data_IF_969125487290
#
_entry.id   IF_969125487290
#
_cell.length_a   1.000
_cell.length_b   1.000
_cell.length_c   1.000
_cell.angle_alpha   90.00
_cell.angle_beta   90.00
_cell.angle_gamma   90.00
#
_symmetry.space_group_name_H-M   'P 1'
#
loop_
_entity.id
_entity.type
_entity.pdbx_description
1 polymer ?
#
# COMPACT_ATOMS: atom_id res chain seq x y z
N UNK A 1 -9.55 -17.48 -4.45
CA UNK A 1 -9.46 -16.49 -3.49
C UNK A 1 -9.67 -15.07 -4.89
N UNK A 2 -8.68 -15.06 -5.67
CA UNK A 2 -8.93 -13.80 -6.33
C UNK A 2 -9.51 -13.53 -7.36
N UNK A 3 -10.57 -14.96 -7.85
CA UNK A 3 -11.14 -14.61 -9.00
C UNK A 3 -13.17 -14.11 -7.85
N UNK A 4 -12.84 -13.76 -6.74
CA UNK A 4 -14.28 -13.26 -6.17
C UNK A 4 -13.85 -11.96 -5.84
N UNK A 5 -14.73 -10.61 -6.62
CA UNK A 5 -15.09 -9.29 -7.04
C UNK A 5 -14.29 -9.25 -5.68
N UNK A 6 -15.01 -9.34 -4.43
CA UNK A 6 -14.86 -8.82 -3.34
C UNK A 6 -13.48 -9.12 -2.54
N UNK A 7 -13.15 -9.80 -2.70
CA UNK A 7 -11.81 -9.97 -2.53
C UNK A 7 -11.01 -8.99 -3.09
N UNK A 8 -10.81 -9.35 -4.54
CA UNK A 8 -10.20 -8.68 -5.36
C UNK A 8 -10.20 -7.35 -5.15
N UNK A 9 -11.50 -6.50 -5.35
CA UNK A 9 -11.61 -4.85 -4.43
C UNK A 9 -10.82 -4.47 -3.64
N UNK A 10 -10.92 -5.39 -2.57
CA UNK A 10 -10.33 -5.23 -1.14
C UNK A 10 -8.55 -5.05 -1.18
N UNK A 11 -8.07 -6.34 -1.73
CA UNK A 11 -6.59 -6.10 -2.42
C UNK A 11 -6.58 -5.30 -3.10
N UNK A 12 -6.99 -5.05 -4.45
CA UNK A 12 -6.93 -3.80 -5.01
C UNK A 12 -6.48 -2.14 -4.44
N UNK A 13 -7.42 -1.92 -2.76
CA UNK A 13 -7.28 -1.28 -2.10
C UNK A 13 -6.34 -0.80 -1.80
N UNK A 14 -5.15 -2.21 -0.96
CA UNK A 14 -4.33 -1.92 -0.49
C UNK A 14 -3.34 -1.91 -1.54
N UNK A 15 -3.08 -2.40 -2.88
CA UNK A 15 -2.26 -2.43 -3.36
C UNK A 15 -1.95 -1.78 -4.54
N UNK A 16 -2.96 -0.53 -4.74
CA UNK A 16 -2.90 0.39 -5.09
C UNK A 16 -1.90 1.77 -4.38
N UNK A 17 -2.75 1.32 -3.01
CA UNK A 17 -1.37 2.32 -1.95
C UNK A 17 -0.01 1.96 -1.57
N UNK A 18 -0.28 0.70 -1.74
CA UNK A 18 1.84 0.27 -2.02
C UNK A 18 2.47 0.65 -2.65
N UNK A 19 1.37 0.48 -4.12
CA UNK A 19 2.08 0.72 -5.52
C UNK A 19 2.52 2.04 -5.81
N UNK A 20 2.61 3.55 -4.83
CA UNK A 20 2.92 4.83 -4.55
C UNK A 20 4.06 4.86 -4.03
N UNK A 21 4.82 3.47 -3.45
CA UNK A 21 5.91 3.21 -2.83
C UNK A 21 7.10 3.75 -3.15
N UNK A 22 8.05 4.60 -2.93
CA UNK A 22 9.52 5.39 -3.25
C UNK A 22 9.91 5.06 -2.54
N UNK A 23 11.04 3.70 -2.89
CA UNK A 23 12.37 3.31 -2.21
C UNK A 23 13.80 4.02 -2.28
N UNK A 24 14.28 4.46 -1.29
CA UNK A 24 15.71 5.09 -1.56
C UNK A 24 16.26 4.28 -1.04
N UNK A 25 17.88 4.13 -1.17
CA UNK A 25 19.27 3.98 -0.90
C UNK A 25 19.20 4.94 0.04
N UNK A 26 19.13 4.52 1.24
CA UNK A 26 20.30 5.65 2.20
C UNK A 26 21.57 4.99 2.81
N UNK A 27 22.52 6.05 3.35
CA UNK A 27 23.19 5.47 4.38
C UNK A 27 22.58 6.05 5.66
N UNK A 28 22.93 5.23 6.92
CA UNK A 28 22.20 5.50 8.19
C UNK A 28 23.79 5.47 9.21
N UNK A 29 24.25 6.58 9.41
CA UNK A 29 25.25 6.73 10.26
C UNK A 29 24.59 7.21 12.06
N UNK A 30 25.56 7.34 12.68
CA UNK A 30 24.94 7.55 13.99
C UNK A 30 23.64 8.44 14.42
N UNK A 31 24.57 9.55 13.74
CA UNK A 31 23.93 10.63 14.10
C UNK A 31 23.02 11.64 12.55
N UNK A 32 23.53 10.65 11.45
CA UNK A 32 22.66 10.96 10.43
C UNK A 32 22.17 10.13 9.16
N UNK A 33 20.99 10.32 8.18
CA UNK A 33 20.41 9.60 7.60
C UNK A 33 20.55 10.19 6.41
N UNK A 34 21.49 9.82 4.96
CA UNK A 34 21.72 10.56 4.27
C UNK A 34 21.20 9.44 2.87
N UNK A 35 20.71 10.30 2.03
CA UNK A 35 20.36 9.54 0.87
C UNK A 35 21.18 9.79 -0.37
N UNK A 36 21.69 8.51 -0.68
CA UNK A 36 22.74 8.19 -1.73
C UNK A 36 22.37 8.40 -3.24
N UNK A 37 21.43 8.48 -3.69
CA UNK A 37 20.57 8.77 -5.26
C UNK A 37 21.29 8.15 -6.21
N UNK A 38 21.91 6.26 -6.03
CA UNK A 38 22.51 5.51 -7.04
C UNK A 38 21.84 5.21 -8.03
N UNK A 39 22.11 4.27 -8.92
CA UNK A 39 21.68 3.26 -9.95
C UNK A 39 20.73 2.55 -9.00
N UNK A 40 20.60 2.07 -7.71
CA UNK A 40 19.92 1.14 -7.30
C UNK A 40 18.59 1.73 -7.26
N UNK A 41 18.39 3.16 -6.59
CA UNK A 41 17.63 4.11 -6.82
C UNK A 41 16.70 4.02 -7.78
N UNK A 42 17.48 4.43 -8.99
CA UNK A 42 16.75 4.78 -10.02
C UNK A 42 16.19 2.63 -10.38
N UNK A 43 16.80 1.81 -10.50
CA UNK A 43 16.41 1.12 -10.85
C UNK A 43 14.71 0.46 -9.95
N UNK A 44 15.22 0.58 -8.59
CA UNK A 44 13.60 0.23 -7.82
C UNK A 44 12.47 1.32 -7.57
N UNK A 45 12.93 2.61 -8.31
CA UNK A 45 12.04 3.39 -8.27
C UNK A 45 11.11 3.97 -9.71
N UNK A 46 12.09 3.42 -10.79
CA UNK A 46 11.44 3.44 -11.76
C UNK A 46 10.87 2.64 -12.78
N UNK A 47 12.18 1.05 -12.74
CA UNK A 47 11.92 0.36 -13.57
C UNK A 47 12.52 -1.03 -13.10
N UNK A 48 12.00 -1.72 -12.03
CA UNK A 48 12.82 -2.80 -11.48
C UNK A 48 12.85 -3.98 -12.37
N UNK A 49 12.50 -4.09 -13.41
CA UNK A 49 12.75 -4.83 -14.75
C UNK A 49 12.13 -4.48 -15.96
N UNK A 50 12.53 -5.28 -17.21
CA UNK A 50 12.46 -4.72 -18.27
C UNK A 50 10.88 -4.82 -18.93
N UNK A 51 10.14 -5.55 -18.07
CA UNK A 51 9.06 -5.81 -18.42
C UNK A 51 7.44 -4.74 -17.23
N UNK A 52 8.18 -4.52 -16.24
CA UNK A 52 7.16 -3.41 -15.10
C UNK A 52 7.96 -2.45 -15.28
N UNK A 53 7.04 -1.42 -14.74
CA UNK A 53 7.30 -0.57 -13.97
C UNK A 53 7.15 -0.31 -12.27
N UNK A 54 7.91 0.36 -11.67
CA UNK A 54 7.88 0.61 -10.57
C UNK A 54 6.78 -0.06 -9.66
N UNK A 55 5.65 0.75 -9.98
CA UNK A 55 4.33 1.07 -9.31
C UNK A 55 3.41 -0.57 -9.76
N UNK A 56 3.58 -1.10 -10.45
CA UNK A 56 3.30 -2.63 -11.31
C UNK A 56 4.13 -3.15 -10.70
N UNK A 57 5.08 -3.10 -10.72
CA UNK A 57 5.82 -3.71 -9.43
C UNK A 57 5.77 -4.51 -7.86
N UNK A 58 5.13 -3.45 -7.52
CA UNK A 58 4.95 -3.07 -6.20
C UNK A 58 3.79 -3.45 -5.93
N UNK A 59 2.72 -3.14 -6.85
CA UNK A 59 0.91 -3.40 -6.95
C UNK A 59 1.01 -5.37 -7.19
N UNK A 60 1.75 -5.95 -7.90
CA UNK A 60 2.01 -7.07 -7.66
C UNK A 60 2.27 -8.02 -6.49
N UNK A 61 3.58 -7.33 -5.95
CA UNK A 61 3.93 -7.69 -4.71
C UNK A 61 3.07 -7.44 -3.55
N UNK A 62 2.67 -6.41 -3.72
CA UNK A 62 1.45 -6.51 -2.36
C UNK A 62 -0.14 -6.98 -2.60
N UNK A 63 -0.44 -7.22 -3.93
CA UNK A 63 -1.26 -8.32 -4.49
C UNK A 63 -0.86 -10.09 -4.14
N UNK A 64 0.38 -10.53 -4.34
CA UNK A 64 0.36 -11.71 -3.63
C UNK A 64 0.93 -11.88 -2.07
N UNK A 65 1.11 -10.74 -1.48
CA UNK A 65 1.67 -10.86 0.15
C UNK A 65 -0.22 -11.06 0.55
N UNK A 66 -1.51 -10.05 -0.36
CA UNK A 66 -3.01 -10.68 0.97
C UNK A 66 -3.60 -11.58 0.22
N UNK A 67 -2.85 -12.10 -1.14
CA UNK A 67 -3.53 -13.21 -1.53
C UNK A 67 -3.36 -14.74 -1.46
N UNK A 68 -1.50 -14.40 -1.27
CA UNK A 68 -0.71 -16.17 -0.89
C UNK A 68 -0.58 -16.09 0.39
N UNK A 69 -0.75 -14.76 1.12
CA UNK A 69 0.26 -14.85 2.49
C UNK A 69 2.03 -14.86 2.42
N UNK A 70 2.44 -14.71 0.80
CA UNK A 70 3.60 -14.58 0.39
C UNK A 70 3.74 -13.81 -0.64
N UNK A 71 4.67 -13.12 -0.44
CA UNK A 71 5.22 -12.25 -2.11
C UNK A 71 6.69 -12.33 -1.97
N UNK A 72 7.26 -13.22 -3.57
CA UNK A 72 8.69 -13.54 -3.21
C UNK A 72 9.19 -12.60 -4.42
N UNK A 73 10.20 -12.17 -4.55
CA UNK A 73 10.76 -11.43 -5.66
C UNK A 73 12.38 -12.33 -5.75
N UNK A 74 13.21 -12.06 -7.02
CA UNK A 74 14.26 -12.38 -7.32
C UNK A 74 15.17 -11.28 -7.66
N UNK A 75 16.12 -10.75 -7.10
CA UNK A 75 16.91 -9.72 -7.72
C UNK A 75 17.91 -10.05 -8.26
N UNK A 76 18.75 -9.75 -9.68
CA UNK A 76 19.49 -10.21 -10.90
C UNK A 76 20.13 -9.25 -10.41
N UNK A 77 21.96 -10.03 -10.20
CA UNK A 77 23.02 -8.94 -10.08
C UNK A 77 23.99 -9.27 -11.21
N UNK A 78 24.91 -8.50 -11.65
CA UNK A 78 25.76 -8.39 -12.27
C UNK A 78 27.05 -9.37 -12.00
N UNK A 79 28.29 -9.53 -12.57
CA UNK A 79 29.62 -10.11 -12.33
C UNK A 79 29.97 -9.58 -11.12
N UNK A 80 29.70 -7.98 -10.60
CA UNK A 80 30.14 -7.43 -10.08
C UNK A 80 29.29 -6.85 -9.11
N UNK A 81 28.36 -7.84 -8.85
CA UNK A 81 27.49 -7.94 -7.69
C UNK A 81 26.77 -6.65 -7.45
N UNK A 82 26.41 -5.71 -8.60
CA UNK A 82 25.83 -4.38 -8.79
C UNK A 82 24.19 -4.94 -9.07
N UNK A 83 23.13 -4.55 -8.38
CA UNK A 83 21.78 -5.10 -8.78
C UNK A 83 21.75 -4.35 -10.49
N UNK A 84 20.87 -5.03 -11.07
CA UNK A 84 20.87 -4.92 -12.54
C UNK A 84 18.69 -4.93 -12.15
N UNK A 85 18.18 -5.69 -12.12
CA UNK A 85 16.90 -6.15 -12.54
C UNK A 85 16.48 -6.77 -10.90
N UNK A 86 15.53 -6.77 -10.36
CA UNK A 86 14.21 -7.25 -9.59
C UNK A 86 12.82 -7.96 -10.60
N UNK A 87 12.92 -9.36 -10.22
CA UNK A 87 12.00 -9.63 -10.92
C UNK A 87 10.86 -10.47 -9.78
N UNK A 88 9.54 -10.11 -9.51
CA UNK A 88 8.62 -10.83 -9.16
C UNK A 88 8.09 -11.94 -9.23
N UNK A 89 8.03 -13.29 -8.60
CA UNK A 89 8.26 -14.37 -8.98
C UNK A 89 6.45 -15.10 -8.73
N UNK A 90 6.17 -15.38 -10.03
CA UNK A 90 4.68 -15.89 -10.08
C UNK A 90 4.34 -17.72 -10.07
N UNK A 91 5.38 -18.46 -9.43
CA UNK A 91 4.98 -19.84 -9.35
C UNK A 91 4.03 -20.34 -8.93
N UNK A 92 3.68 -21.48 -9.29
CA UNK A 92 2.27 -22.25 -9.63
C UNK A 92 2.64 -22.42 -8.13
N UNK A 93 3.96 -23.51 -7.86
CA UNK A 93 4.76 -24.51 -6.88
C UNK A 93 5.53 -23.90 -6.12
N UNK A 94 5.85 -24.01 -4.88
CA UNK A 94 7.57 -23.67 -4.09
C UNK A 94 7.65 -24.94 -3.37
N UNK A 95 8.90 -25.19 -3.59
CA UNK A 95 9.31 -26.41 -2.70
C UNK A 95 10.67 -26.03 -2.14
N UNK A 96 10.83 -26.57 -1.34
CA UNK A 96 11.83 -26.15 -0.23
C UNK A 96 12.95 -27.51 -0.56
N UNK A 97 14.32 -27.12 -0.49
CA UNK A 97 15.14 -28.35 -0.58
C UNK A 97 16.23 -27.40 0.23
N UNK A 98 16.61 -28.78 1.03
CA UNK A 98 17.92 -28.86 1.50
C UNK A 98 19.28 -29.24 1.02
N UNK A 99 20.43 -28.76 0.92
CA UNK A 99 21.43 -29.32 0.44
C UNK A 99 22.66 -29.11 1.16
N UNK A 100 23.46 -29.81 1.77
CA UNK A 100 24.75 -29.62 2.91
C UNK A 100 24.47 -28.50 3.17
N UNK A 101 23.60 -28.34 4.08
CA UNK A 101 23.19 -27.41 5.04
C UNK A 101 22.64 -26.14 4.68
N UNK A 102 22.33 -25.83 3.13
CA UNK A 102 22.26 -25.11 2.53
C UNK A 102 20.17 -24.96 1.93
N UNK A 103 19.64 -23.91 2.54
CA UNK A 103 18.30 -24.37 1.90
C UNK A 103 18.10 -23.44 0.50
N UNK A 104 17.56 -24.29 -0.40
CA UNK A 104 17.02 -24.07 -1.31
C UNK A 104 15.66 -23.91 -1.96
N UNK A 105 15.21 -23.20 -2.53
CA UNK A 105 14.08 -23.11 -3.43
C UNK A 105 13.61 -23.30 -5.21
N UNK A 106 13.46 -24.64 -4.80
CA UNK A 106 12.29 -24.60 -6.80
C UNK A 106 11.36 -23.74 -6.97
N UNK A 107 11.16 -23.30 -7.83
CA UNK A 107 10.23 -22.56 -8.06
C UNK A 107 9.64 -23.64 -9.58
N UNK A 108 8.04 -23.52 -9.60
CA UNK A 108 7.63 -24.16 -10.85
C UNK A 108 6.85 -23.60 -11.43
N UNK A 109 6.59 -23.16 -12.23
CA UNK A 109 6.12 -22.55 -13.52
C UNK A 109 4.93 -22.56 -13.92
N UNK A 110 3.94 -22.03 -14.54
CA UNK A 110 3.19 -22.77 -15.24
C UNK A 110 3.62 -23.01 -16.99
N UNK A 111 4.16 -22.47 -17.08
CA UNK A 111 4.74 -23.13 -18.36
C UNK A 111 5.44 -24.59 -18.58
N UNK A 112 5.46 -24.81 -17.23
CA UNK A 112 6.01 -26.61 -16.89
C UNK A 112 7.83 -26.26 -16.67
N UNK A 113 8.71 -25.05 -17.15
CA UNK A 113 9.71 -24.79 -16.56
C UNK A 113 10.08 -24.36 -14.72
N UNK A 114 11.44 -25.42 -14.34
CA UNK A 114 11.48 -25.03 -12.87
C UNK A 114 12.84 -24.37 -12.96
N UNK A 115 13.04 -23.56 -11.83
CA UNK A 115 14.54 -23.00 -11.59
C UNK A 115 14.78 -22.68 -9.92
N UNK A 116 15.88 -23.16 -9.78
CA UNK A 116 16.59 -23.38 -8.56
C UNK A 116 17.30 -22.11 -7.90
N UNK A 117 17.02 -21.49 -6.87
CA UNK A 117 17.93 -20.88 -6.48
C UNK A 117 18.35 -21.02 -4.96
N UNK A 118 19.22 -20.47 -4.05
CA UNK A 118 19.44 -21.01 -2.62
C UNK A 118 18.17 -19.73 -2.04
N UNK A 119 17.53 -20.10 -1.35
CA UNK A 119 16.62 -19.07 -0.25
C UNK A 119 17.44 -17.67 0.22
N UNK A 120 18.18 -17.69 0.30
CA UNK A 120 18.93 -16.65 0.89
C UNK A 120 19.09 -15.43 -0.18
N UNK A 121 18.93 -16.04 -1.25
CA UNK A 121 18.96 -15.05 -2.44
C UNK A 121 17.76 -14.28 -2.68
N UNK A 122 16.79 -14.73 -2.14
CA UNK A 122 15.18 -13.98 -2.92
C UNK A 122 14.62 -13.01 -0.81
N UNK A 123 14.19 -12.04 -1.88
CA UNK A 123 13.19 -11.23 -1.15
C UNK A 123 11.87 -12.35 -0.77
N UNK A 124 11.76 -12.09 0.55
CA UNK A 124 10.53 -13.01 1.14
C UNK A 124 10.01 -12.26 1.83
N UNK A 125 8.52 -11.71 1.57
CA UNK A 125 7.81 -11.08 2.63
C UNK A 125 6.41 -12.09 3.14
N UNK A 126 6.08 -12.12 4.09
CA UNK A 126 5.77 -13.34 4.78
C UNK A 126 4.07 -12.37 5.58
N UNK A 127 3.13 -12.80 5.14
CA UNK A 127 1.70 -12.54 6.32
C UNK A 127 1.29 -13.80 6.87
N UNK A 128 0.69 -13.39 7.82
CA UNK A 128 -0.07 -14.88 8.80
C UNK A 128 1.44 -15.86 9.04
N UNK A 129 2.37 -15.82 9.83
CA UNK A 129 3.49 -16.45 9.60
C UNK A 129 3.93 -17.20 11.69
N UNK A 130 2.63 -18.41 11.38
CA UNK A 130 2.53 -18.83 12.67
C UNK A 130 3.41 -20.54 12.81
N UNK A 131 2.00 -21.00 11.68
CA UNK A 131 2.58 -22.09 11.81
C UNK A 131 3.71 -22.95 10.96
N UNK A 132 3.93 -22.08 9.74
CA UNK A 132 5.35 -22.46 9.32
C UNK A 132 6.76 -21.94 9.42
N UNK A 133 7.47 -22.68 9.67
CA UNK A 133 9.01 -21.76 10.19
C UNK A 133 9.37 -20.91 8.86
N UNK A 134 8.88 -21.70 7.39
CA UNK A 134 9.41 -20.59 6.01
C UNK A 134 8.35 -19.17 5.59
N UNK A 135 6.92 -20.20 5.45
CA UNK A 135 6.25 -19.76 4.26
C UNK A 135 5.21 -19.28 5.71
N UNK A 136 4.64 -17.81 4.94
CA UNK A 136 3.19 -17.11 5.85
C UNK A 136 2.42 -18.49 5.46
N UNK A 137 0.94 -18.58 6.63
CA UNK A 137 0.29 -19.72 6.59
C UNK A 137 -0.70 -19.45 5.45
N UNK A 138 -1.70 -20.68 5.38
CA UNK A 138 -2.45 -20.54 4.20
C UNK A 138 -3.97 -19.75 4.44
N UNK A 139 -4.84 -19.51 3.44
CA UNK A 139 -6.43 -18.60 3.72
C UNK A 139 -7.42 -19.76 4.40
N UNK A 140 -7.12 -20.74 4.78
CA UNK A 140 -7.99 -21.69 5.19
C UNK A 140 -9.51 -21.03 6.22
N UNK A 141 -8.97 -20.58 7.43
CA UNK A 141 -10.08 -19.47 7.89
C UNK A 141 -10.77 -18.61 7.45
N UNK A 142 -10.52 -17.80 5.97
CA UNK A 142 -11.43 -17.70 5.22
C UNK A 142 -12.30 -18.19 4.18
N UNK A 143 -11.55 -19.44 4.14
CA UNK A 143 -12.60 -20.31 2.96
C UNK A 143 -13.82 -20.44 3.15
N UNK A 144 -14.54 -20.86 4.78
CA UNK A 144 -15.76 -20.91 4.88
C UNK A 144 -16.49 -19.74 4.66
N UNK A 145 -16.36 -18.45 4.87
CA UNK A 145 -16.59 -17.04 4.18
C UNK A 145 -16.49 -17.20 2.87
N UNK A 146 -15.52 -17.58 1.86
CA UNK A 146 -15.63 -17.22 0.61
C UNK A 146 -16.43 -18.12 -0.16
N UNK A 147 -16.76 -19.61 0.59
CA UNK A 147 -17.84 -20.69 0.07
C UNK A 147 -19.18 -19.91 0.51
N UNK A 148 -19.58 -19.35 1.41
CA UNK A 148 -20.34 -18.91 1.60
C UNK A 148 -20.82 -17.77 0.66
N UNK A 149 -19.71 -16.58 0.22
CA UNK A 149 -20.08 -15.13 -0.71
C UNK A 149 -20.03 -16.03 -1.72
N UNK A 150 -19.85 -17.23 -2.59
CA UNK A 150 -19.47 -17.78 -3.63
C UNK A 150 -21.32 -18.95 -4.04
N UNK A 151 -21.36 -19.41 -3.18
CA UNK A 151 -22.86 -19.84 -2.72
C UNK A 151 -24.38 -18.53 -3.25
N UNK A 152 -23.65 -17.55 -2.04
CA UNK A 152 -24.80 -16.30 -2.26
C UNK A 152 -24.74 -16.17 -3.27
N UNK A 153 -23.69 -15.70 -4.29
CA UNK A 153 -24.00 -14.78 -5.34
C UNK A 153 -24.60 -15.49 -6.49
N UNK A 154 -24.41 -17.21 -6.57
CA UNK A 154 -24.65 -18.86 -7.48
C UNK A 154 -26.26 -18.25 -6.81
N UNK A 155 -26.79 -18.39 -6.09
CA UNK A 155 -28.37 -18.20 -4.86
C UNK A 155 -28.74 -16.55 -5.77
N UNK A 156 -28.41 -15.88 -6.05
CA UNK A 156 -28.65 -14.09 -6.43
C UNK A 156 -29.15 -14.91 -7.90
N UNK A 157 -27.91 -15.29 -8.69
CA UNK A 157 -28.09 -15.57 -10.60
C UNK A 157 -29.53 -16.47 -10.38
N UNK A 158 -29.20 -17.37 -9.64
CA UNK A 158 -30.91 -18.57 -9.38
C UNK A 158 -32.18 -17.68 -9.57
N UNK A 159 -31.78 -17.15 -8.64
CA UNK A 159 -33.00 -16.55 -8.09
C UNK A 159 -33.50 -15.42 -9.07
N UNK A 160 -32.52 -14.55 -9.82
CA UNK A 160 -32.87 -13.77 -10.84
C UNK A 160 -33.89 -14.32 -11.99
N UNK A 161 -32.80 -15.54 -12.16
CA UNK A 161 -33.60 -16.47 -13.37
C UNK A 161 -34.94 -16.76 -13.11
N UNK A 162 -34.85 -17.29 -12.03
CA UNK A 162 -36.60 -17.59 -11.77
C UNK A 162 -37.56 -16.33 -11.82
N UNK A 163 -37.48 -15.56 -10.93
CA UNK A 163 -38.06 -13.96 -11.24
C UNK A 163 -38.58 -13.39 -12.63
N UNK A 164 -37.23 -14.05 -13.15
CA UNK A 164 -37.57 -13.50 -14.68
C UNK A 164 -38.80 -14.70 -15.65
N UNK A 165 -38.57 -15.94 -14.96
CA UNK A 165 -39.41 -17.21 -15.46
C UNK A 165 -40.31 -17.28 -14.93
N UNK A 166 -40.76 -16.94 -13.60
CA UNK A 166 -41.85 -17.26 -13.12
C UNK A 166 -42.88 -16.15 -12.52
N UNK A 167 -43.36 -15.71 -13.50
CA UNK A 167 -44.23 -14.19 -13.48
C UNK A 167 -46.11 -14.27 -12.61
N UNK A 168 -46.23 -15.64 -12.13
CA UNK A 168 -47.77 -15.64 -11.11
C UNK A 168 -47.59 -17.22 -11.12
N UNK A 169 -49.05 -17.36 -10.32
CA UNK A 169 -49.25 -18.43 -10.15
C UNK A 169 -51.06 -18.54 -10.74
N UNK A 170 -51.45 -19.35 -11.90
CA UNK A 170 -52.29 -19.86 -12.35
C UNK A 170 -53.24 -20.82 -11.88
N UNK A 171 -54.25 -20.35 -10.67
CA UNK A 171 -54.76 -21.42 -10.25
C UNK A 171 -56.58 -21.52 -10.76
N UNK A 172 -56.48 -23.00 -11.34
CA UNK A 172 -57.59 -23.94 -12.16
C UNK A 172 -58.73 -24.47 -11.43
N UNK A 173 -60.04 -23.83 -11.11
CA UNK A 173 -60.69 -24.23 -10.32
C UNK A 173 -61.82 -25.38 -10.21
N UNK A 174 -61.33 -26.05 -11.35
CA UNK A 174 -61.85 -27.53 -11.86
C UNK A 174 -60.45 -28.26 -11.76
N UNK A 175 -60.96 -29.93 -10.97
CA UNK A 175 -60.30 -30.93 -11.15
C UNK A 175 -59.76 -31.53 -12.60
N UNK A 176 -58.20 -31.20 -13.05
CA UNK A 176 -57.80 -31.42 -14.32
C UNK A 176 -56.51 -32.44 -14.01
N UNK A 177 -56.26 -33.17 -15.29
CA UNK A 177 -55.56 -34.07 -15.13
C UNK A 177 -54.01 -33.09 -15.64
N UNK A 178 -53.30 -33.59 -14.39
CA UNK A 178 -51.82 -32.93 -14.45
C UNK A 178 -51.36 -32.92 -16.14
N UNK A 179 -51.32 -33.52 -17.05
CA UNK A 179 -51.33 -33.35 -18.47
C UNK A 179 -52.15 -32.15 -19.30
N UNK A 180 -53.39 -31.64 -18.52
CA UNK A 180 -54.47 -31.14 -19.34
C UNK A 180 -53.86 -29.75 -18.43
N UNK A 181 -53.44 -29.67 -17.35
CA UNK A 181 -52.90 -28.58 -16.51
C UNK A 181 -51.59 -27.75 -16.99
N UNK A 182 -50.64 -29.00 -17.40
CA UNK A 182 -49.63 -28.28 -18.69
C UNK A 182 -49.92 -27.67 -19.80
N UNK A 183 -50.75 -28.09 -20.90
CA UNK A 183 -51.60 -27.96 -21.82
C UNK A 183 -52.60 -25.79 -21.59
N UNK A 184 -52.91 -26.14 -20.32
CA UNK A 184 -53.73 -25.11 -20.33
C UNK A 184 -52.49 -23.50 -19.98
N UNK A 185 -51.19 -24.39 -18.95
CA UNK A 185 -50.18 -23.14 -18.69
C UNK A 185 -49.76 -22.50 -19.90
N UNK A 186 -49.68 -23.40 -21.03
CA UNK A 186 -49.08 -23.46 -22.38
C UNK A 186 -49.75 -22.06 -22.82
N UNK A 187 -51.00 -22.58 -23.28
CA UNK A 187 -52.45 -22.00 -23.82
C UNK A 187 -52.34 -20.59 -23.02
N UNK A 188 -52.55 -20.36 -21.71
CA UNK A 188 -52.50 -18.78 -20.81
C UNK A 188 -51.34 -18.02 -21.41
N UNK A 189 -50.26 -18.61 -21.27
CA UNK A 189 -48.80 -18.07 -21.31
C UNK A 189 -48.67 -17.88 -23.04
N UNK A 190 -49.18 -18.43 -23.67
CA UNK A 190 -49.28 -18.07 -25.18
C UNK A 190 -50.06 -17.07 -25.81
N UNK A 191 -51.40 -16.69 -24.85
CA UNK A 191 -52.11 -15.85 -25.19
C UNK A 191 -52.56 -14.58 -24.17
N UNK A 192 -51.60 -14.49 -23.24
CA UNK A 192 -51.99 -13.50 -22.18
C UNK A 192 -49.96 -13.33 -21.84
N UNK A 193 -49.23 -14.07 -22.11
CA UNK A 193 -48.06 -13.38 -21.33
C UNK A 193 -46.61 -12.99 -22.30
N UNK A 194 -47.12 -13.17 -23.31
CA UNK A 194 -46.15 -13.33 -25.03
C UNK A 194 -46.22 -11.48 -25.11
N UNK A 195 -45.06 -11.04 -25.37
CA UNK A 195 -44.67 -9.69 -26.00
C UNK A 195 -45.16 -9.67 -27.35
N UNK A 196 -45.68 -10.27 -27.94
CA UNK A 196 -46.49 -10.21 -29.20
C UNK A 196 -48.06 -9.64 -29.05
N UNK A 197 -48.21 -10.24 -27.73
CA UNK A 197 -49.72 -10.14 -27.90
C UNK A 197 -50.26 -8.72 -26.95
N UNK A 198 -50.08 -7.68 -27.39
CA UNK A 198 -50.13 -6.30 -26.63
C UNK A 198 -51.01 -5.87 -26.20
N UNK A 199 -51.41 -6.66 -25.41
CA UNK A 199 -52.65 -5.90 -24.72
C UNK A 199 -52.76 -5.08 -23.60
N UNK A 200 -52.20 -3.87 -23.96
CA UNK A 200 -51.95 -2.82 -22.73
C UNK A 200 -51.44 -3.38 -21.30
N UNK A 201 -50.97 -4.65 -21.18
CA UNK A 201 -51.11 -5.03 -19.66
C UNK A 201 -52.06 -5.43 -19.07
N UNK A 202 -52.97 -5.82 -19.74
CA UNK A 202 -54.34 -6.41 -18.97
C UNK A 202 -54.45 -7.80 -19.42
N UNK A 203 -54.72 -8.96 -18.52
CA UNK A 203 -54.79 -9.60 -18.61
C UNK A 203 -56.58 -10.12 -17.89
N UNK A 204 -57.04 -10.62 -19.33
CA UNK A 204 -58.25 -10.63 -19.47
C UNK A 204 -58.36 -12.43 -19.01
N UNK A 205 -58.94 -12.80 -17.63
CA UNK A 205 -59.24 -13.94 -17.84
C UNK A 205 -60.82 -14.52 -17.37
N UNK A 206 -61.10 -15.81 -17.88
CA UNK A 206 -62.38 -16.54 -17.34
C UNK A 206 -62.69 -16.97 -16.43
N UNK A 207 -63.65 -16.92 -15.32
CA UNK A 207 -64.07 -17.42 -13.90
C UNK A 207 -63.38 -18.76 -13.87
N UNK A 208 -62.76 -19.81 -14.63
CA UNK A 208 -62.01 -20.87 -14.63
C UNK A 208 -60.66 -20.70 -14.30
N UNK A 209 -60.26 -19.27 -14.01
CA UNK A 209 -58.51 -18.86 -13.87
C UNK A 209 -58.44 -18.03 -13.13
N UNK A 210 -58.14 -18.36 -12.09
CA UNK A 210 -57.29 -17.30 -11.01
C UNK A 210 -55.97 -16.83 -11.12
N UNK A 211 -55.30 -16.09 -11.67
CA UNK A 211 -54.16 -15.51 -11.95
C UNK A 211 -53.51 -14.13 -10.39
N UNK A 212 -52.73 -15.29 -10.18
CA UNK A 212 -52.48 -14.21 -9.43
C UNK A 212 -50.72 -13.86 -9.66
N UNK A 213 -50.29 -12.49 -9.98
CA UNK A 213 -49.03 -12.17 -10.03
C UNK A 213 -48.17 -12.13 -8.23
N UNK A 214 -46.73 -12.79 -8.94
CA UNK A 214 -46.64 -12.56 -7.85
C UNK A 214 -45.72 -11.23 -7.93
N UNK A 215 -46.08 -10.61 -6.66
CA UNK A 215 -45.72 -9.45 -6.21
C UNK A 215 -44.56 -8.87 -5.89
N UNK A 216 -44.47 -9.86 -4.77
CA UNK A 216 -43.11 -9.84 -3.53
C UNK A 216 -41.88 -9.93 -4.36
N UNK A 217 -41.21 -9.21 -4.26
CA UNK A 217 -40.07 -8.73 -4.36
C UNK A 217 -39.48 -9.20 -3.49
N UNK A 218 -39.81 -10.71 -2.26
CA UNK A 218 -38.91 -11.01 -1.74
C UNK A 218 -37.36 -11.17 -1.85
N UNK A 219 -36.60 -10.36 -1.98
CA UNK A 219 -35.17 -10.86 -2.13
C UNK A 219 -34.52 -12.10 -0.58
N UNK A 220 -33.84 -13.17 -1.27
CA UNK A 220 -34.01 -14.34 -0.51
C UNK A 220 -33.01 -14.25 -0.06
N UNK A 221 -32.35 -13.03 0.17
CA UNK A 221 -30.86 -12.83 1.29
C UNK A 221 -31.33 -10.99 1.47
N UNK A 222 -31.18 -11.26 2.99
CA UNK A 222 -31.59 -10.16 3.89
C UNK A 222 -29.93 -9.29 3.35
N UNK A 223 -29.86 -7.59 2.90
CA UNK A 223 -29.17 -6.74 2.13
C UNK A 223 -28.17 -7.34 3.80
N UNK A 224 -28.14 -7.33 4.91
CA UNK A 224 -27.74 -7.02 6.13
C UNK A 224 -26.46 -8.76 6.29
N UNK A 225 -27.31 -9.72 5.72
CA UNK A 225 -26.25 -10.75 5.66
C UNK A 225 -24.81 -11.15 4.64
N UNK A 226 -25.54 -10.03 3.43
CA UNK A 226 -24.22 -9.97 2.24
C UNK A 226 -23.27 -8.61 3.24
N UNK A 227 -23.28 -7.90 3.47
CA UNK A 227 -22.75 -6.95 4.45
C UNK A 227 -22.02 -7.67 5.36
N UNK A 228 -22.37 -8.27 6.20
CA UNK A 228 -21.79 -8.56 6.98
C UNK A 228 -20.48 -9.24 6.25
N UNK A 229 -20.90 -10.20 5.52
CA UNK A 229 -19.69 -11.57 4.63
C UNK A 229 -18.70 -10.48 3.67
N UNK A 230 -19.26 -9.27 3.58
CA UNK A 230 -18.38 -8.35 2.71
C UNK A 230 -17.16 -7.81 3.49
N UNK A 231 -17.95 -7.55 5.14
CA UNK A 231 -17.00 -6.95 6.22
C UNK A 231 -15.65 -7.78 6.76
N UNK A 232 -16.19 -9.39 6.84
CA UNK A 232 -15.20 -10.30 7.31
C UNK A 232 -13.98 -10.74 6.26
N UNK A 233 -14.72 -10.23 5.06
CA UNK A 233 -13.68 -10.47 4.37
C UNK A 233 -12.44 -9.27 4.03
N UNK A 234 -13.65 -8.32 4.07
CA UNK A 234 -12.80 -6.92 4.50
C UNK A 234 -11.52 -6.68 5.85
N UNK A 235 -12.53 -7.24 7.03
CA UNK A 235 -11.36 -7.51 8.09
C UNK A 235 -10.37 -8.31 7.90
N UNK A 236 -10.39 -9.43 7.82
CA UNK A 236 -9.59 -10.82 7.15
C UNK A 236 -8.16 -10.02 6.09
N UNK A 237 -8.42 -8.96 5.00
CA UNK A 237 -7.83 -8.37 4.38
C UNK A 237 -7.15 -7.44 5.00
N UNK A 238 -8.12 -6.93 5.93
CA UNK A 238 -6.83 -5.51 6.21
C UNK A 238 -7.30 -4.31 5.87
N UNK A 239 -8.74 -4.15 5.38
CA UNK A 239 -8.91 -3.39 4.87
C UNK A 239 -10.77 -2.95 5.19
N UNK A 240 -11.04 -1.41 5.41
CA UNK A 240 -12.30 -0.76 5.48
C UNK A 240 -13.00 -1.06 4.48
N UNK A 241 -14.56 -1.12 4.70
CA UNK A 241 -15.26 -0.50 3.37
C UNK A 241 -14.61 0.70 2.78
N UNK A 242 -14.60 2.06 3.67
CA UNK A 242 -14.37 2.95 3.17
C UNK A 242 -13.00 3.41 2.39
N UNK A 243 -12.62 2.30 2.79
CA UNK A 243 -11.06 2.72 1.93
C UNK A 243 -11.23 1.91 0.73
N UNK A 244 -11.89 0.78 0.73
CA UNK A 244 -12.32 0.02 -0.83
C UNK A 244 -12.84 0.94 -1.79
N UNK A 245 -14.35 1.55 -1.46
CA UNK A 245 -15.43 2.49 -2.12
C UNK A 245 -14.58 3.81 -1.75
N UNK A 246 -13.27 4.19 -1.65
CA UNK A 246 -12.48 5.37 -1.50
C UNK A 246 -13.50 7.06 -1.01
N UNK A 247 -14.07 6.46 0.24
CA UNK A 247 -15.14 7.44 1.15
C UNK A 247 -14.44 7.40 2.05
N UNK A 248 -13.01 7.20 2.31
CA UNK A 248 -12.56 7.05 3.83
C UNK A 248 -12.24 8.27 4.26
N UNK A 249 -12.18 8.99 5.27
CA UNK A 249 -11.86 10.12 6.02
C UNK A 249 -10.81 10.41 6.31
N UNK A 250 -9.61 11.26 6.71
CA UNK A 250 -8.29 11.56 6.67
C UNK A 250 -7.51 10.57 7.65
N UNK A 251 -8.57 10.37 8.74
CA UNK A 251 -8.45 10.29 10.05
C UNK A 251 -8.61 8.27 9.85
N UNK A 252 -9.57 7.51 8.97
CA UNK A 252 -9.24 6.25 8.49
C UNK A 252 -8.25 5.96 7.44
N UNK A 253 -7.81 7.04 6.54
CA UNK A 253 -6.71 6.97 5.79
C UNK A 253 -5.16 6.61 6.33
N UNK A 254 -5.25 7.84 7.88
CA UNK A 254 -4.35 7.70 9.06
C UNK A 254 -3.80 6.11 9.58
N UNK A 255 -5.26 5.56 9.68
CA UNK A 255 -5.08 4.46 10.56
C UNK A 255 -5.06 3.40 9.69
N UNK A 256 -5.50 3.18 8.53
CA UNK A 256 -5.21 2.21 7.21
C UNK A 256 -3.58 2.33 6.98
N UNK A 257 -2.82 3.52 6.82
CA UNK A 257 -1.73 3.43 6.74
C UNK A 257 -0.57 2.58 7.81
N UNK A 258 -0.94 3.70 9.13
CA UNK A 258 -0.22 3.08 10.16
C UNK A 258 -0.44 1.69 10.72
N UNK A 259 -1.18 1.19 10.52
CA UNK A 259 -1.97 -0.52 10.69
C UNK A 259 -1.62 -1.38 9.58
N UNK A 260 -1.69 -0.95 8.39
CA UNK A 260 -1.54 -2.00 7.18
C UNK A 260 -0.30 -1.69 6.31
N UNK A 261 0.17 -0.45 5.90
CA UNK A 261 0.65 -0.19 5.37
C UNK A 261 2.40 0.14 5.40
N UNK A 262 2.87 0.69 6.65
CA UNK A 262 3.37 0.77 7.41
C UNK A 262 4.19 0.14 7.56
N UNK A 263 3.69 -0.88 8.60
CA UNK A 263 4.24 -2.41 8.99
C UNK A 263 4.70 -3.52 7.52
N UNK A 264 3.89 -3.57 6.54
CA UNK A 264 4.07 -3.58 5.15
C UNK A 264 5.71 -3.07 4.68
N UNK A 265 5.94 -2.11 5.21
CA UNK A 265 7.19 -0.78 3.94
C UNK A 265 8.04 -1.55 4.88
N UNK A 266 8.07 -1.57 6.30
CA UNK A 266 9.10 -1.93 7.11
C UNK A 266 9.32 -3.58 6.74
N UNK A 267 8.44 -4.46 6.50
CA UNK A 267 9.04 -5.78 5.82
C UNK A 267 9.87 -5.87 4.42
N UNK A 268 9.29 -4.52 3.63
CA UNK A 268 9.86 -4.60 2.32
C UNK A 268 11.12 -4.27 2.50
N UNK A 269 11.59 -2.97 3.58
CA UNK A 269 12.40 -2.10 3.73
C UNK A 269 13.83 -3.35 4.63
N UNK A 270 13.51 -4.04 5.17
CA UNK A 270 14.27 -5.15 5.76
C UNK A 270 14.29 -6.44 4.90
N UNK A 271 13.15 -6.76 4.18
CA UNK A 271 13.18 -8.25 3.02
C UNK A 271 14.52 -7.55 1.76
N UNK A 272 14.70 -6.11 1.15
CA UNK A 272 15.41 -5.40 0.03
C UNK A 272 16.66 -5.47 0.70
N UNK A 273 16.94 -4.69 1.90
CA UNK A 273 18.50 -4.35 2.58
C UNK A 273 18.89 -5.80 2.72
N UNK A 274 17.95 -7.01 3.44
CA UNK A 274 19.17 -8.14 3.30
C UNK A 274 19.51 -8.64 2.43
N UNK A 275 18.41 -8.77 1.36
CA UNK A 275 18.78 -9.33 0.23
C UNK A 275 19.91 -8.68 -0.98
N UNK A 276 19.88 -7.24 -0.76
CA UNK A 276 20.51 -6.34 -1.66
C UNK A 276 21.77 -6.08 -1.54
N UNK A 277 21.95 -6.03 -0.52
CA UNK A 277 23.35 -5.49 0.38
C UNK A 277 23.93 -6.61 1.37
N UNK A 278 25.30 -6.77 1.23
CA UNK A 278 26.24 -7.42 2.22
C UNK A 278 25.94 -7.64 3.50
N UNK A 279 26.54 -8.17 4.17
CA UNK A 279 26.42 -8.14 5.67
C UNK A 279 27.45 -6.52 6.61
N UNK A 280 28.33 -6.63 5.42
CA UNK A 280 29.58 -5.62 5.72
C UNK A 280 28.66 -4.63 4.94
N UNK A 281 28.21 -4.33 3.65
CA UNK A 281 27.35 -3.01 3.52
C UNK A 281 26.67 -2.31 4.62
N UNK A 282 25.50 -3.41 5.29
CA UNK A 282 24.68 -3.23 5.94
C UNK A 282 25.48 -2.91 7.28
N UNK A 283 26.61 -3.00 7.65
CA UNK A 283 27.50 -2.72 8.70
C UNK A 283 27.68 -1.59 8.14
N UNK A 284 27.73 -0.77 7.56
CA UNK A 284 28.07 0.73 6.49
C UNK A 284 27.28 1.54 6.59
N UNK A 285 25.71 0.82 7.12
CA UNK A 285 24.78 1.60 7.43
C UNK A 285 23.85 1.62 5.94
N UNK A 286 24.32 1.11 4.50
CA UNK A 286 23.61 0.98 3.48
C UNK A 286 21.87 0.29 3.66
N UNK A 287 21.09 1.05 3.29
CA UNK A 287 19.57 0.26 3.68
C UNK A 287 18.93 1.20 2.59
N UNK A 288 17.86 -0.13 2.42
CA UNK A 288 16.94 0.59 0.94
C UNK A 288 15.63 0.36 1.93
N UNK A 289 15.33 1.84 1.88
CA UNK A 289 13.98 2.15 2.87
C UNK A 289 12.92 2.41 2.54
N UNK A 290 12.09 2.22 2.39
CA UNK A 290 10.28 2.26 2.02
C UNK A 290 9.60 3.08 2.49
N UNK A 291 9.67 4.18 2.45
CA UNK A 291 8.79 5.52 2.90
C UNK A 291 7.59 5.73 2.01
N UNK A 292 6.45 5.68 2.59
CA UNK A 292 5.55 6.53 1.96
C UNK A 292 5.73 7.63 2.85
N UNK A 293 5.82 9.05 2.48
CA UNK A 293 5.96 9.78 3.30
C UNK A 293 4.62 10.16 3.60
N UNK A 294 4.42 10.16 4.81
CA UNK A 294 2.94 9.94 5.77
C UNK A 294 2.53 11.45 5.60
N UNK A 295 3.24 12.51 5.07
CA UNK A 295 3.27 13.33 4.14
C UNK A 295 2.51 13.26 3.32
N UNK A 296 2.36 12.61 2.52
CA UNK A 296 1.42 12.76 1.43
C UNK A 296 -0.14 12.10 1.53
N UNK A 297 -0.47 11.65 2.70
CA UNK A 297 -1.77 11.01 3.18
C UNK A 297 -2.10 12.16 4.13
N UNK A 298 -1.43 13.41 4.67
CA UNK A 298 -1.81 14.02 5.02
C UNK A 298 -2.90 15.06 4.05
N UNK A 299 -3.89 15.90 4.87
CA UNK A 299 -4.52 16.63 4.28
C UNK A 299 -3.96 18.05 4.14
N UNK A 300 -4.69 19.07 2.86
CA UNK A 300 -4.00 20.05 2.67
C UNK A 300 -3.24 21.10 4.06
N UNK A 301 -4.41 21.07 4.70
CA UNK A 301 -4.09 22.36 6.04
C UNK A 301 -3.16 21.51 6.99
N UNK A 302 -3.01 20.12 7.08
CA UNK A 302 -2.39 19.48 7.95
C UNK A 302 -0.24 19.68 7.28
N UNK A 303 -0.58 19.42 5.84
CA UNK A 303 0.77 19.76 5.33
C UNK A 303 0.91 21.16 5.41
N UNK A 304 0.19 22.46 5.17
CA UNK A 304 0.34 23.59 5.59
C UNK A 304 1.01 24.32 7.01
N UNK A 305 -0.08 23.20 8.01
CA UNK A 305 0.71 22.99 9.12
C UNK A 305 2.13 22.66 9.47
N UNK A 306 2.48 21.73 9.12
CA UNK A 306 3.42 20.56 9.06
C UNK A 306 4.67 21.96 8.41
N UNK A 307 4.50 22.22 7.37
CA UNK A 307 4.96 23.40 6.60
C UNK A 307 5.51 24.42 7.54
N UNK A 308 4.54 25.00 8.14
CA UNK A 308 5.21 26.37 8.66
C UNK A 308 6.07 26.21 9.62
N UNK A 309 5.16 24.88 10.64
CA UNK A 309 5.92 24.42 11.82
C UNK A 309 7.57 24.45 11.45
N UNK A 310 8.15 23.63 10.37
CA UNK A 310 9.29 23.09 9.66
C UNK A 310 10.07 24.28 9.31
N UNK A 311 8.96 25.58 8.95
CA UNK A 311 9.38 26.94 8.35
C UNK A 311 9.93 27.95 9.77
N UNK A 312 9.18 27.54 10.51
CA UNK A 312 9.32 28.64 11.88
C UNK A 312 10.51 27.98 12.78
N UNK A 313 11.04 26.67 12.81
CA UNK A 313 12.34 26.21 13.30
C UNK A 313 13.40 26.05 13.05
N UNK A 314 13.11 26.69 11.35
CA UNK A 314 14.46 26.39 9.90
C UNK A 314 14.76 25.27 9.89
N UNK A 315 13.90 23.98 10.13
CA UNK A 315 14.63 22.41 10.43
C UNK A 315 14.44 22.33 8.41
N UNK A 316 13.62 22.78 7.74
CA UNK A 316 13.75 22.75 6.72
C UNK A 316 13.91 23.50 5.32
N UNK A 317 14.83 23.03 4.11
CA UNK A 317 15.31 24.00 3.09
C UNK A 317 13.52 24.39 2.34
N UNK A 318 13.38 25.16 1.40
CA UNK A 318 13.00 25.74 0.96
C UNK A 318 12.71 24.61 -0.54
N UNK A 319 13.44 23.99 -0.71
CA UNK A 319 13.10 22.72 -1.81
C UNK A 319 12.56 21.65 -0.99
N UNK A 320 12.47 21.03 0.30
CA UNK A 320 12.36 20.14 0.97
C UNK A 320 10.57 20.66 0.99
N UNK A 321 9.92 21.78 1.52
CA UNK A 321 8.84 22.46 1.48
C UNK A 321 7.99 21.98 0.23
N UNK A 322 8.72 22.82 -0.88
CA UNK A 322 8.19 22.64 -2.34
C UNK A 322 7.64 21.32 -2.79
N UNK A 323 8.23 20.29 -2.41
CA UNK A 323 8.51 18.45 -2.70
C UNK A 323 6.93 18.05 -1.90
N UNK A 324 6.92 18.41 -0.59
CA UNK A 324 5.51 18.43 0.23
C UNK A 324 4.76 18.63 -0.61
N UNK A 325 4.43 19.64 -1.07
CA UNK A 325 2.91 20.16 -1.76
C UNK A 325 3.33 19.91 -3.54
N UNK A 326 3.78 18.52 -3.23
CA UNK A 326 4.33 18.09 -5.25
C UNK A 326 4.44 19.15 -6.24
N UNK A 327 5.30 20.57 -5.74
CA UNK A 327 6.03 21.45 -6.59
C UNK A 327 7.20 20.88 -6.92
N UNK A 328 7.52 21.63 -8.09
CA UNK A 328 8.70 21.61 -8.97
C UNK A 328 10.20 22.68 -7.64
N UNK A 329 11.00 21.72 -7.51
CA UNK A 329 12.28 22.58 -7.02
C UNK A 329 13.07 23.74 -7.73
N UNK A 330 13.49 24.70 -6.79
CA UNK A 330 13.90 25.47 -7.32
C UNK A 330 15.51 25.43 -7.81
N UNK A 331 16.30 24.47 -6.45
CA UNK A 331 17.62 24.31 -6.71
C UNK A 331 18.53 25.22 -6.18
N UNK A 332 20.10 24.45 -6.53
CA UNK A 332 20.91 25.55 -5.94
C UNK A 332 20.75 25.99 -4.66
N UNK A 333 21.85 26.75 -4.56
CA UNK A 333 22.10 27.32 -3.58
C UNK A 333 20.75 28.38 -2.62
N UNK A 334 19.79 28.79 -3.10
CA UNK A 334 18.24 29.23 -2.83
C UNK A 334 17.55 28.11 -2.80
N UNK A 335 17.47 27.22 -3.26
CA UNK A 335 16.15 25.90 -3.25
C UNK A 335 17.11 25.55 -1.56
N UNK A 336 18.06 24.76 -0.96
CA UNK A 336 18.78 24.57 -0.41
C UNK A 336 18.94 25.39 1.09
N UNK A 337 18.67 27.03 0.58
CA UNK A 337 18.31 27.63 1.74
C UNK A 337 17.44 27.25 2.92
N UNK A 338 18.02 27.23 4.00
CA UNK A 338 16.59 27.23 5.43
C UNK A 338 16.33 28.29 5.86
N UNK A 339 14.64 28.55 5.64
CA UNK A 339 13.88 30.00 5.98
C UNK A 339 13.93 29.80 7.56
N UNK A 340 14.32 30.81 8.66
CA UNK A 340 13.70 31.02 9.69
C UNK A 340 12.78 32.15 9.83
N UNK A 341 11.58 31.90 10.45
CA UNK A 341 11.20 33.45 11.36
C UNK A 341 12.16 34.30 12.19
N UNK A 342 12.07 35.35 12.01
CA UNK A 342 12.77 36.57 12.78
C UNK A 342 12.68 36.35 14.26
N UNK A 343 11.15 36.07 14.70
CA UNK A 343 11.49 35.88 16.04
C UNK A 343 11.78 34.45 16.99
N UNK A 344 12.69 33.54 16.10
CA UNK A 344 13.24 32.25 16.48
C UNK A 344 15.02 32.54 16.51
N UNK A 345 15.69 33.21 17.00
CA UNK A 345 17.27 33.05 17.95
C UNK A 345 17.64 31.72 17.73
N UNK A 346 18.49 31.12 17.15
CA UNK A 346 19.32 29.96 17.12
C UNK A 346 19.92 29.86 18.99
N UNK A 347 19.76 28.95 19.63
CA UNK A 347 19.93 28.76 20.61
C UNK A 347 21.36 28.88 21.15
N UNK A 348 22.40 28.64 20.46
CA UNK A 348 23.29 28.77 20.33
C UNK A 348 23.92 30.45 20.49
N UNK A 349 23.42 31.46 20.11
CA UNK A 349 23.01 33.24 20.28
C UNK A 349 22.04 33.33 21.24
N UNK A 350 21.29 32.82 21.83
CA UNK A 350 19.74 32.95 22.98
C UNK A 350 20.35 33.99 23.84
N UNK A 351 21.81 33.48 24.67
CA UNK A 351 22.10 34.35 25.58
C UNK A 351 22.39 35.65 25.09
N UNK A 352 23.15 35.93 23.96
CA UNK A 352 23.68 37.37 23.55
C UNK A 352 22.62 38.06 23.48
N UNK A 353 21.10 37.25 22.98
CA UNK A 353 20.15 38.40 23.16
C UNK A 353 19.50 38.77 24.25
N UNK A 354 19.48 38.06 24.83
CA UNK A 354 18.45 38.45 26.41
C UNK A 354 19.71 38.91 27.48
N UNK A 355 20.90 39.27 27.33
CA UNK A 355 21.85 39.53 27.69
C UNK A 355 22.75 40.92 27.61
N UNK A 356 22.33 41.00 26.37
CA UNK A 356 23.32 42.44 25.38
C UNK A 356 24.56 42.42 25.34
N UNK A 357 25.66 41.25 25.73
CA UNK A 357 26.98 41.39 25.48
C UNK A 357 27.39 40.71 24.40
N UNK A 358 27.92 41.49 23.53
CA UNK A 358 28.86 40.92 22.34
C UNK A 358 30.35 40.04 23.18
N UNK A 359 30.14 38.64 22.38
CA UNK A 359 31.23 37.77 22.97
C UNK A 359 32.55 38.56 22.65
N UNK A 360 33.46 38.64 23.59
CA UNK A 360 34.78 39.45 23.50
C UNK A 360 35.31 38.17 22.24
N UNK A 361 36.20 38.96 21.40
CA UNK A 361 36.50 37.72 20.26
C UNK A 361 37.15 37.45 20.70
N UNK A 362 37.72 36.23 21.03
CA UNK A 362 38.60 34.83 21.00
C UNK A 362 39.19 35.96 20.63
N UNK A 363 40.31 35.75 20.74
CA UNK A 363 42.19 35.41 20.16
C UNK A 363 42.28 34.41 19.79
N UNK A 364 43.00 34.61 18.49
CA UNK A 364 43.07 33.07 18.13
C UNK A 364 44.31 32.15 18.37
N UNK A 365 44.18 31.65 18.94
CA UNK A 365 44.89 30.25 19.66
C UNK A 365 45.88 30.45 18.82
N UNK A 366 47.25 30.70 19.97
CA UNK A 366 48.84 30.74 19.18
C UNK A 366 49.09 29.26 18.14
N UNK A 367 49.26 29.53 16.73
CA UNK A 367 49.63 27.87 15.96
C UNK A 367 50.92 28.02 16.72
N UNK A 368 50.99 26.36 16.45
CA UNK A 368 52.34 25.21 17.58
C UNK A 368 53.45 25.99 16.94
N UNK A 369 53.84 26.59 16.11
CA UNK A 369 55.15 27.58 15.75
C UNK A 369 55.53 28.62 15.34
N UNK A 370 54.57 29.52 16.59
CA UNK A 370 55.13 30.68 16.54
C UNK A 370 56.22 31.18 17.41
N UNK A 371 57.78 31.99 17.22
CA UNK A 371 58.06 32.04 18.33
C UNK A 371 57.91 32.92 18.92
N UNK A 372 58.55 33.09 20.84
CA UNK A 372 57.86 33.51 21.60
C UNK A 372 57.85 35.46 21.17
N UNK A 373 56.76 36.14 21.18
CA UNK A 373 56.93 37.60 21.48
C UNK A 373 58.24 38.31 22.40
N UNK A 374 58.41 38.90 21.86
CA UNK A 374 59.32 39.79 22.13
C UNK A 374 58.61 40.77 23.23
N UNK A 375 59.00 40.95 24.71
CA UNK A 375 58.62 42.04 25.79
C UNK A 375 58.28 43.76 25.04
N UNK A 376 56.99 43.53 25.42
CA UNK A 376 56.54 45.28 25.15
C UNK A 376 57.30 46.27 26.52
N UNK A 377 58.19 46.92 26.17
CA UNK A 377 58.68 48.00 26.74
C UNK A 377 57.28 48.84 27.69
N UNK A 378 57.23 49.30 28.67
CA UNK A 378 56.89 50.09 29.46
C UNK A 378 56.54 51.60 28.79
N UNK A 379 55.54 51.73 28.05
CA UNK A 379 55.48 53.46 27.42
C UNK A 379 55.68 54.20 28.84
N UNK A 380 56.76 54.98 28.92
CA UNK A 380 56.70 56.18 30.10
C UNK A 380 56.05 56.98 29.77
N UNK A 381 55.80 57.74 31.69
CA UNK A 381 54.92 58.43 32.08
C UNK A 381 55.31 59.75 31.10
N UNK A 382 54.04 60.50 30.77
CA UNK A 382 54.19 62.16 30.30
C UNK A 382 53.56 63.04 31.12
N UNK A 383 54.74 63.71 32.13
CA UNK A 383 54.83 64.77 33.39
C UNK A 383 53.86 65.85 32.79
N UNK A 384 53.17 66.17 33.42
CA UNK A 384 52.76 67.57 33.48
C UNK A 384 53.57 68.48 33.56
N UNK A 385 54.18 69.25 33.09
CA UNK A 385 54.62 71.11 33.56
C UNK A 385 53.68 71.99 33.37
N UNK A 386 53.14 72.57 34.19
CA UNK A 386 52.90 73.93 34.63
C UNK A 386 52.30 75.04 33.57
#
# INVERSE_FOLDING_TARGET
>A
MWDINTVRSAVDAFARRVSTATPRHVRVSADTTVSVNDYIDRILQYKPNPYMTASEFYYKLAAQYKVYNNAIAYPVFDDMHRLTAVYPINAQYFELLEYMGTLYCRFRFATGSSYICEYSRLIHIRRHFLENDIFGDNNKPLETVLKTANTFNQSMSKFAELIAVIRGVLKVSNAVKTEDLNKRRDDFIRDNLRMENNGAGVIVTDAKYDYTPISDKTTPIPSTQLEYIKTEIYDYIGVSKEIVENTATAEQERAFYSGEISPFFHKLTQAFTNCIFTEREVGHGNRIVFAANSVQFATLPEKVTAAKFLTEIGAATLDQILTMFDMPTIGGEEGSRRVQTLNMVNAALADKYQTGTEPEPKDPEPKPNDPPGEPKDPEGGEQEEV
#
